data_IF_642570801077
#
_entry.id   IF_642570801077
#
_cell.length_a   1.000
_cell.length_b   1.000
_cell.length_c   1.000
_cell.angle_alpha   90.00
_cell.angle_beta   90.00
_cell.angle_gamma   90.00
#
_symmetry.space_group_name_H-M   'P 1'
#
loop_
_entity.id
_entity.type
_entity.pdbx_description
1 polymer ?
#
# COMPACT_ATOMS: atom_id res chain seq x y z
N UNK A 1 -9.76 -15.23 -3.50
CA UNK A 1 -11.66 -15.06 -2.74
C UNK A 1 -12.24 -14.04 -3.35
N UNK A 2 -13.26 -13.98 -3.83
CA UNK A 2 -13.85 -12.93 -4.75
C UNK A 2 -14.78 -12.60 -4.01
N UNK A 3 -14.45 -10.76 -3.78
CA UNK A 3 -15.19 -9.83 -2.86
C UNK A 3 -16.76 -9.89 -3.39
N UNK A 4 -18.02 -9.97 -3.08
CA UNK A 4 -19.13 -9.54 -3.67
C UNK A 4 -19.45 -7.88 -3.70
N UNK A 5 -18.87 -7.20 -4.96
CA UNK A 5 -18.59 -6.07 -5.30
C UNK A 5 -20.09 -5.47 -4.68
N UNK A 6 -21.37 -6.16 -4.50
CA UNK A 6 -22.71 -5.50 -4.73
C UNK A 6 -22.94 -5.05 -3.23
N UNK A 7 -21.73 -6.12 -2.06
CA UNK A 7 -21.80 -5.26 -0.76
C UNK A 7 -20.39 -4.30 -0.73
N UNK A 8 -19.77 -4.69 -1.09
CA UNK A 8 -18.58 -3.39 -1.28
C UNK A 8 -19.04 -2.19 -2.10
N UNK A 9 -19.59 -1.99 -3.05
CA UNK A 9 -19.69 -0.65 -3.78
C UNK A 9 -20.29 0.20 -3.51
N UNK A 10 -21.38 -0.17 -2.77
CA UNK A 10 -22.29 1.09 -1.24
C UNK A 10 -21.48 2.06 -0.80
N UNK A 11 -20.25 1.23 0.12
CA UNK A 11 -19.81 1.29 1.10
C UNK A 11 -18.56 2.26 0.39
N UNK A 12 -17.91 2.14 -0.99
CA UNK A 12 -16.74 3.10 -1.69
C UNK A 12 -17.97 4.39 -2.26
N UNK A 13 -19.09 4.04 -2.88
CA UNK A 13 -19.92 5.34 -3.20
C UNK A 13 -20.12 6.62 -1.87
N UNK A 14 -19.13 6.81 -1.30
CA UNK A 14 -19.58 7.66 -0.22
C UNK A 14 -19.49 9.07 -0.75
N UNK A 15 -20.40 9.78 -0.67
CA UNK A 15 -20.99 11.10 -0.80
C UNK A 15 -19.16 12.16 -0.98
N UNK A 16 -18.65 13.28 -1.40
CA UNK A 16 -17.32 14.03 -1.16
C UNK A 16 -17.72 14.52 -0.08
N UNK A 17 -18.97 14.48 0.70
CA UNK A 17 -18.81 15.28 1.78
C UNK A 17 -19.57 14.65 3.19
N UNK A 18 -18.82 14.02 4.14
CA UNK A 18 -19.86 13.38 5.01
C UNK A 18 -19.90 13.48 6.68
N UNK A 19 -20.17 13.31 7.11
CA UNK A 19 -20.31 13.71 8.71
C UNK A 19 -19.76 12.64 9.97
N UNK A 20 -19.29 13.44 10.81
CA UNK A 20 -18.66 12.81 11.61
C UNK A 20 -19.15 12.98 12.97
N UNK A 21 -19.28 11.93 13.77
CA UNK A 21 -20.31 12.27 15.13
C UNK A 21 -19.77 11.83 16.34
N UNK A 22 -19.65 12.07 17.33
CA UNK A 22 -19.46 11.65 18.73
C UNK A 22 -19.89 10.55 19.11
N UNK A 23 -19.10 9.47 19.09
CA UNK A 23 -19.43 8.35 20.12
C UNK A 23 -19.07 7.81 21.36
N UNK A 24 -19.39 6.56 21.85
CA UNK A 24 -18.55 5.92 23.21
C UNK A 24 -17.33 5.55 22.38
N UNK A 25 -16.18 5.46 23.55
CA UNK A 25 -15.34 4.90 23.40
C UNK A 25 -14.20 5.66 24.25
N UNK A 26 -13.07 5.77 24.06
CA UNK A 26 -11.95 6.72 24.78
C UNK A 26 -10.50 6.76 23.67
N UNK A 27 -10.71 8.07 23.57
CA UNK A 27 -9.54 9.03 22.93
C UNK A 27 -8.32 8.53 23.70
N UNK A 28 -7.43 8.08 23.06
CA UNK A 28 -5.38 8.18 23.74
C UNK A 28 -5.01 9.58 22.89
N UNK A 29 -4.05 9.40 23.85
CA UNK A 29 -2.67 9.79 23.07
C UNK A 29 -1.75 8.64 22.63
N UNK A 30 -0.92 9.32 21.52
CA UNK A 30 -0.52 8.23 20.65
C UNK A 30 0.86 7.82 21.55
N UNK A 31 1.21 8.19 22.41
CA UNK A 31 2.02 8.10 23.45
C UNK A 31 1.64 6.80 24.74
N UNK A 32 0.35 6.91 25.23
CA UNK A 32 -0.43 6.05 25.88
C UNK A 32 -1.02 4.62 25.02
N UNK A 33 -1.41 4.86 24.19
CA UNK A 33 -1.61 3.98 23.05
C UNK A 33 -0.36 2.70 23.06
N UNK A 34 0.85 3.23 22.54
CA UNK A 34 2.16 2.51 22.29
C UNK A 34 2.45 1.90 23.54
N UNK A 35 2.11 2.84 24.96
CA UNK A 35 2.56 2.09 26.24
C UNK A 35 2.05 0.90 26.16
N UNK A 36 0.61 1.43 26.00
CA UNK A 36 -0.55 -0.23 26.38
C UNK A 36 -0.38 -1.44 25.58
N UNK A 37 -0.01 -0.79 24.21
CA UNK A 37 -0.04 -1.97 23.05
C UNK A 37 0.84 -2.69 22.57
N UNK A 38 2.30 -2.12 22.63
CA UNK A 38 3.28 -2.28 22.19
C UNK A 38 4.01 -3.78 22.12
N UNK A 39 3.29 -4.37 22.79
CA UNK A 39 3.42 -5.67 22.94
C UNK A 39 3.20 -6.57 21.42
N UNK A 40 2.21 -6.10 20.53
CA UNK A 40 1.70 -6.55 19.37
C UNK A 40 2.97 -6.95 18.49
N UNK A 41 3.94 -5.69 18.72
CA UNK A 41 5.02 -5.71 17.55
C UNK A 41 6.07 -6.43 18.23
N UNK A 42 7.42 -6.75 16.94
CA UNK A 42 8.43 -7.71 17.39
C UNK A 42 9.13 -7.17 18.36
N UNK A 43 10.22 -7.37 19.20
CA UNK A 43 11.34 -6.75 19.80
C UNK A 43 12.26 -5.45 19.22
N UNK A 44 12.55 -6.14 18.11
CA UNK A 44 12.96 -4.99 17.06
C UNK A 44 12.51 -3.80 16.62
N UNK A 45 10.53 -4.16 16.54
CA UNK A 45 9.55 -3.13 16.46
C UNK A 45 9.34 -1.88 17.49
N UNK A 46 9.11 -2.86 18.74
CA UNK A 46 8.89 -2.09 20.02
C UNK A 46 10.24 -0.84 20.36
N UNK A 47 11.65 -1.25 19.86
CA UNK A 47 13.01 -0.97 20.25
C UNK A 47 12.57 0.55 19.28
N UNK A 48 12.59 0.15 17.74
CA UNK A 48 12.63 1.58 17.17
C UNK A 48 11.43 2.60 17.77
N UNK A 49 9.92 1.89 18.28
CA UNK A 49 8.80 2.87 19.06
C UNK A 49 9.85 4.05 20.08
N UNK A 50 10.60 2.78 20.71
CA UNK A 50 11.38 3.60 21.64
C UNK A 50 12.16 4.66 21.93
N UNK A 51 13.28 4.56 20.53
CA UNK A 51 13.74 5.55 20.20
C UNK A 51 13.31 6.39 19.91
N UNK A 52 11.93 6.75 19.21
CA UNK A 52 11.28 7.74 18.41
C UNK A 52 10.28 8.18 19.54
N UNK A 53 10.06 7.90 20.65
CA UNK A 53 8.72 8.09 21.88
C UNK A 53 8.73 9.52 22.21
N UNK A 54 9.64 10.31 21.82
CA UNK A 54 9.24 11.81 21.98
C UNK A 54 9.00 12.56 20.84
N UNK A 55 8.94 11.95 19.71
CA UNK A 55 8.19 12.04 18.48
C UNK A 55 6.65 12.07 18.80
N UNK A 56 5.81 11.17 19.69
CA UNK A 56 4.57 10.92 19.55
C UNK A 56 3.44 12.13 20.67
N UNK A 57 2.94 11.92 20.08
CA UNK A 57 1.81 13.10 20.82
C UNK A 57 1.53 12.57 22.52
N UNK A 58 1.64 13.12 23.68
CA UNK A 58 1.38 12.82 24.80
C UNK A 58 0.04 13.51 25.08
N UNK A 59 -0.69 14.38 24.28
CA UNK A 59 -1.85 14.85 24.34
C UNK A 59 -2.89 14.90 23.62
N UNK A 60 -4.19 14.29 23.88
CA UNK A 60 -5.54 14.26 23.36
C UNK A 60 -5.42 15.18 23.14
N UNK A 61 -5.71 14.72 20.88
CA UNK A 61 -6.24 16.25 20.58
C UNK A 61 -7.57 16.51 21.01
N UNK A 62 -8.60 15.01 21.16
CA UNK A 62 -9.79 14.97 20.60
C UNK A 62 -10.81 14.60 21.84
N UNK A 63 -11.73 15.40 22.41
CA UNK A 63 -12.42 14.76 23.82
C UNK A 63 -13.07 13.69 23.46
N UNK A 64 -13.81 13.21 22.44
CA UNK A 64 -14.40 11.82 22.05
C UNK A 64 -13.87 11.34 20.65
N UNK A 65 -14.40 10.29 20.71
CA UNK A 65 -13.92 9.66 19.76
C UNK A 65 -14.82 10.16 18.15
N UNK A 66 -14.77 10.15 17.06
CA UNK A 66 -15.26 10.46 15.98
C UNK A 66 -15.23 9.28 14.93
N UNK A 67 -16.87 9.29 14.34
CA UNK A 67 -16.97 8.65 13.45
C UNK A 67 -18.13 8.77 11.87
N UNK A 68 -17.89 8.03 11.12
CA UNK A 68 -18.91 8.44 9.92
C UNK A 68 -19.98 7.25 10.17
N UNK A 69 -21.30 7.75 10.57
CA UNK A 69 -22.32 7.14 10.65
C UNK A 69 -22.98 7.66 9.82
N UNK A 70 -24.24 7.32 9.30
CA UNK A 70 -25.69 7.16 8.57
C UNK A 70 -26.97 7.36 9.64
N UNK A 71 -26.27 6.89 11.10
CA UNK A 71 -27.29 6.61 12.26
C UNK A 71 -26.88 6.89 13.82
N UNK A 72 -25.77 8.09 13.61
CA UNK A 72 -25.58 8.50 15.08
C UNK A 72 -26.43 8.03 15.94
N UNK A 73 -27.77 7.40 16.70
CA UNK A 73 -28.30 7.50 17.89
C UNK A 73 -28.21 8.76 19.06
N UNK A 74 -27.13 9.64 19.16
CA UNK A 74 -26.46 10.73 20.06
C UNK A 74 -26.77 12.04 19.08
N UNK A 75 -27.87 12.59 19.01
CA UNK A 75 -28.52 14.17 19.00
C UNK A 75 -28.17 15.24 19.49
N UNK A 76 -26.77 14.72 20.72
CA UNK A 76 -26.47 15.66 21.40
C UNK A 76 -25.77 16.89 21.25
N UNK A 77 -24.92 16.45 20.96
CA UNK A 77 -23.45 16.96 19.82
C UNK A 77 -23.77 17.67 18.45
N UNK A 78 -23.55 18.64 18.00
CA UNK A 78 -23.65 18.72 16.55
C UNK A 78 -22.19 18.10 16.05
N UNK A 79 -22.72 16.97 14.72
CA UNK A 79 -21.89 16.33 13.69
C UNK A 79 -20.78 17.93 13.34
N UNK A 80 -19.48 17.25 13.06
CA UNK A 80 -18.00 17.32 12.32
C UNK A 80 -18.71 17.40 10.99
N UNK A 81 -18.14 18.35 10.14
CA UNK A 81 -18.04 18.30 8.55
C UNK A 81 -16.41 17.68 8.10
N UNK A 82 -16.56 16.54 7.75
CA UNK A 82 -15.40 16.04 6.47
C UNK A 82 -15.63 15.96 5.41
N UNK A 83 -14.38 15.38 4.66
CA UNK A 83 -14.22 15.60 3.61
C UNK A 83 -14.40 13.84 3.19
N UNK A 84 -14.44 13.32 2.85
CA UNK A 84 -14.64 11.82 2.59
C UNK A 84 -13.16 11.09 1.63
N UNK A 85 -12.37 10.26 2.15
CA UNK A 85 -10.83 9.91 1.75
C UNK A 85 -10.67 8.86 1.95
N UNK A 86 -10.92 8.15 0.78
CA UNK A 86 -10.21 6.61 0.73
C UNK A 86 -11.69 5.85 1.29
N UNK A 87 -11.38 4.31 1.10
CA UNK A 87 -12.87 3.50 1.42
C UNK A 87 -12.69 3.35 3.16
N UNK A 88 -12.04 4.02 4.16
CA UNK A 88 -12.18 3.96 5.25
C UNK A 88 -11.72 5.14 6.12
N UNK A 89 -11.58 6.02 5.43
CA UNK A 89 -11.52 7.66 5.98
C UNK A 89 -11.87 8.66 6.04
N UNK A 90 -11.84 9.52 7.15
CA UNK A 90 -12.39 11.22 6.95
C UNK A 90 -11.20 11.97 7.42
N UNK A 91 -11.35 13.42 6.08
CA UNK A 91 -10.47 14.43 6.45
C UNK A 91 -11.26 15.84 6.86
N UNK A 92 -11.02 15.89 7.95
CA UNK A 92 -11.46 17.36 8.61
C UNK A 92 -10.19 18.30 7.89
N UNK A 93 -10.71 19.10 7.14
CA UNK A 93 -10.59 20.04 5.88
C UNK A 93 -9.57 21.26 6.73
N UNK A 94 -10.18 21.99 7.78
CA UNK A 94 -9.87 23.33 8.43
C UNK A 94 -8.62 22.56 9.33
N UNK A 95 -8.75 21.47 10.00
CA UNK A 95 -7.67 21.16 11.23
C UNK A 95 -6.37 20.31 10.06
N UNK A 96 -7.04 19.65 8.80
CA UNK A 96 -6.02 18.95 8.19
C UNK A 96 -5.47 17.90 8.79
N UNK A 97 -6.50 17.36 9.32
CA UNK A 97 -6.53 16.08 9.92
C UNK A 97 -7.60 14.70 9.02
N UNK A 98 -6.71 13.81 9.12
CA UNK A 98 -7.09 12.58 8.61
C UNK A 98 -7.55 11.86 9.55
N UNK A 99 -8.63 11.06 9.45
CA UNK A 99 -8.86 10.07 10.45
C UNK A 99 -9.27 8.67 9.75
N UNK A 100 -8.45 7.46 9.60
CA UNK A 100 -8.55 6.79 9.00
C UNK A 100 -8.77 5.60 9.67
N UNK A 101 -10.04 4.47 9.79
CA UNK A 101 -10.70 3.75 10.49
C UNK A 101 -11.95 4.63 11.01
N UNK A 102 -12.69 4.95 10.46
CA UNK A 102 -13.60 5.92 11.18
C UNK A 102 -15.05 5.67 10.29
N UNK A 103 -15.18 4.97 9.53
CA UNK A 103 -16.06 4.69 8.65
C UNK A 103 -16.79 3.25 8.57
N UNK A 104 -17.00 2.57 9.77
CA UNK A 104 -17.77 2.06 10.63
C UNK A 104 -19.15 1.24 9.86
N UNK A 105 -19.19 -0.03 9.26
CA UNK A 105 -20.43 -0.12 9.06
C UNK A 105 -20.96 -1.15 10.06
N UNK A 106 -22.26 -0.06 11.41
CA UNK A 106 -22.69 -0.83 12.02
C UNK A 106 -23.76 -2.10 11.86
N UNK A 107 -24.01 -2.29 10.78
CA UNK A 107 -25.16 -3.42 10.42
C UNK A 107 -24.39 -4.67 9.54
N UNK A 108 -22.70 -4.68 9.13
CA UNK A 108 -22.29 -5.64 8.05
C UNK A 108 -21.20 -6.15 8.96
N UNK A 109 -21.14 -7.35 8.76
CA UNK A 109 -19.98 -8.28 9.09
C UNK A 109 -18.77 -8.88 7.87
N UNK A 110 -19.00 -7.06 7.00
CA UNK A 110 -18.11 -7.35 6.01
C UNK A 110 -16.51 -7.19 6.46
N UNK A 111 -15.80 -8.13 6.13
CA UNK A 111 -14.66 -8.28 6.11
C UNK A 111 -13.76 -8.11 4.45
N UNK A 112 -12.61 -7.27 4.78
CA UNK A 112 -11.67 -7.06 3.48
C UNK A 112 -10.74 -8.54 3.33
N UNK A 113 -10.45 -9.18 2.23
CA UNK A 113 -9.44 -9.85 2.27
C UNK A 113 -8.12 -8.89 2.69
N UNK A 114 -7.04 -10.04 3.55
CA UNK A 114 -6.06 -9.38 4.17
C UNK A 114 -4.72 -10.25 3.41
N UNK A 115 -3.69 -9.73 2.25
CA UNK A 115 -3.11 -10.62 2.10
C UNK A 115 -1.54 -10.05 2.76
N UNK A 116 -0.77 -10.85 3.16
CA UNK A 116 0.42 -10.93 4.08
C UNK A 116 1.45 -12.07 3.88
N UNK A 117 2.17 -11.11 3.48
CA UNK A 117 3.81 -12.21 3.12
C UNK A 117 4.55 -11.60 4.35
N UNK A 118 4.98 -13.23 5.12
CA UNK A 118 6.08 -12.48 6.26
C UNK A 118 7.47 -12.86 5.85
N UNK A 119 8.29 -12.41 6.97
CA UNK A 119 9.60 -12.19 6.32
C UNK A 119 10.29 -13.69 6.33
N UNK A 120 10.65 -14.04 5.31
CA UNK A 120 11.40 -15.64 5.26
C UNK A 120 10.29 -16.77 4.76
N UNK A 121 9.11 -16.22 4.77
CA UNK A 121 7.86 -17.27 3.84
C UNK A 121 7.75 -17.20 2.30
N UNK A 122 7.97 -17.98 1.55
CA UNK A 122 7.34 -17.99 0.23
C UNK A 122 6.18 -18.04 -0.34
N UNK A 123 5.22 -17.97 0.57
CA UNK A 123 4.02 -17.92 0.13
C UNK A 123 2.99 -16.97 0.95
N UNK A 124 2.32 -16.35 0.09
CA UNK A 124 1.04 -15.27 1.05
C UNK A 124 0.07 -16.23 1.91
N UNK A 125 -0.21 -15.54 2.73
CA UNK A 125 -1.17 -16.00 3.95
C UNK A 125 -2.49 -14.90 3.83
N UNK A 126 -3.81 -15.32 3.26
CA UNK A 126 -4.76 -14.81 2.75
C UNK A 126 -5.54 -14.74 4.31
N UNK A 127 -6.31 -13.43 4.80
CA UNK A 127 -6.56 -13.85 6.24
C UNK A 127 -7.78 -12.40 6.25
N UNK A 128 -8.58 -12.12 6.90
CA UNK A 128 -9.73 -11.27 7.03
C UNK A 128 -9.40 -10.01 7.90
N UNK A 129 -9.62 -8.71 7.51
CA UNK A 129 -9.81 -7.91 8.07
C UNK A 129 -11.20 -6.63 8.57
N UNK A 130 -11.95 -6.07 8.96
CA UNK A 130 -13.29 -5.74 9.58
C UNK A 130 -13.04 -4.36 8.79
N UNK A 131 -14.27 -4.23 7.83
CA UNK A 131 -14.46 -3.35 7.04
C UNK A 131 -14.56 -2.03 8.49
N UNK A 132 -14.08 -0.54 7.37
CA UNK A 132 -14.27 0.82 8.03
C UNK A 132 -13.64 1.23 9.76
N UNK A 133 -12.74 0.11 10.05
CA UNK A 133 -11.93 0.50 11.22
C UNK A 133 -10.89 -0.18 11.36
N UNK A 134 -10.14 0.15 12.05
CA UNK A 134 -8.40 -0.65 12.33
C UNK A 134 -8.22 -1.44 13.42
N UNK A 135 -8.04 -2.42 13.56
CA UNK A 135 -7.47 -3.35 14.78
C UNK A 135 -6.28 -2.57 15.38
N UNK A 136 -6.22 -3.53 16.68
CA UNK A 136 -4.72 -2.67 17.56
C UNK A 136 -3.49 -3.01 16.91
N UNK A 137 -3.58 -4.04 16.46
CA UNK A 137 -1.76 -4.09 15.17
C UNK A 137 -1.59 -2.79 14.04
N UNK A 138 -3.26 -2.91 13.38
CA UNK A 138 -2.94 -1.98 12.47
C UNK A 138 -2.75 -0.51 12.58
N UNK A 139 -2.75 -0.07 14.11
CA UNK A 139 -2.81 1.31 14.41
C UNK A 139 -1.05 1.39 14.88
N UNK A 140 -0.66 0.32 15.36
CA UNK A 140 0.62 0.13 15.82
C UNK A 140 1.39 0.20 14.44
N UNK A 141 0.98 -0.31 13.57
CA UNK A 141 1.82 -0.45 12.39
C UNK A 141 2.12 0.56 11.50
N UNK A 142 0.91 1.80 11.76
CA UNK A 142 1.11 3.01 11.31
C UNK A 142 2.05 3.97 12.38
N UNK A 143 1.47 3.64 13.43
CA UNK A 143 2.63 4.68 14.65
C UNK A 143 4.08 4.23 14.28
N UNK A 144 4.43 2.96 14.29
CA UNK A 144 5.46 2.38 14.22
C UNK A 144 6.45 2.88 12.41
N UNK A 145 5.43 2.96 11.16
CA UNK A 145 6.01 3.78 10.32
C UNK A 145 6.51 4.61 10.21
N UNK A 146 5.67 6.10 11.06
CA UNK A 146 5.89 6.77 11.59
C UNK A 146 7.10 7.21 12.04
N UNK A 147 7.61 6.21 13.16
CA UNK A 147 8.85 6.01 13.93
C UNK A 147 10.10 5.63 13.27
N UNK A 148 9.94 4.91 12.19
CA UNK A 148 10.66 4.51 11.25
C UNK A 148 11.38 5.58 10.44
N UNK A 149 10.73 5.97 9.68
CA UNK A 149 10.76 7.03 9.11
C UNK A 149 11.37 8.41 9.32
N UNK A 150 11.34 8.93 10.87
CA UNK A 150 11.78 9.96 11.82
C UNK A 150 13.08 9.38 11.54
N UNK A 151 13.41 7.69 12.39
CA UNK A 151 14.71 7.62 12.63
C UNK A 151 15.57 7.47 11.09
N UNK A 152 15.10 7.11 9.97
CA UNK A 152 15.68 6.96 8.96
C UNK A 152 15.90 8.16 7.97
N UNK A 153 15.07 9.18 8.77
CA UNK A 153 15.17 10.42 8.07
C UNK A 153 14.73 10.50 6.43
N UNK A 154 13.51 9.52 6.47
CA UNK A 154 12.60 9.24 5.01
C UNK A 154 11.42 10.61 5.57
N UNK A 155 11.11 11.04 4.80
CA UNK A 155 9.91 12.37 4.30
C UNK A 155 8.29 11.51 4.81
N UNK A 156 7.71 11.47 5.65
CA UNK A 156 6.47 10.98 5.73
C UNK A 156 5.03 12.03 5.79
N UNK A 157 4.02 11.39 4.99
CA UNK A 157 2.99 12.46 4.69
C UNK A 157 1.87 12.46 6.07
N UNK A 158 2.65 11.64 6.79
CA UNK A 158 0.77 11.77 8.02
C UNK A 158 1.97 11.81 9.21
N UNK A 159 1.13 12.55 10.25
CA UNK A 159 1.90 12.58 11.67
C UNK A 159 0.48 12.47 13.14
N UNK A 160 1.29 11.22 13.93
CA UNK A 160 -0.20 10.35 14.47
C UNK A 160 -0.49 11.27 15.40
N UNK A 161 -1.55 12.03 15.74
CA UNK A 161 -2.16 13.08 16.86
C UNK A 161 -2.92 12.49 17.62
N UNK A 162 -4.05 11.68 17.89
CA UNK A 162 -4.67 10.54 18.82
C UNK A 162 -5.09 9.41 18.18
N UNK A 163 -5.04 8.01 19.17
CA UNK A 163 -5.82 7.06 18.98
C UNK A 163 -7.29 7.14 18.85
N UNK A 164 -8.45 6.97 18.81
CA UNK A 164 -9.69 6.63 19.02
C UNK A 164 -9.57 4.78 19.05
N UNK A 165 -10.12 4.63 20.86
CA UNK A 165 -11.07 3.26 20.42
C UNK A 165 -12.48 3.56 20.90
N UNK A 166 -13.48 2.77 19.79
CA UNK A 166 -14.44 2.85 19.24
C UNK A 166 -15.26 1.43 20.17
N UNK A 167 -16.52 1.91 21.10
CA UNK A 167 -17.24 0.72 22.01
C UNK A 167 -18.69 0.96 21.21
N UNK A 168 -19.26 -0.09 21.81
CA UNK A 168 -20.63 -0.85 21.49
C UNK A 168 -20.76 -1.53 22.36
N UNK A 169 -22.22 -1.27 22.75
CA UNK A 169 -22.88 -2.03 24.46
C UNK A 169 -21.48 -2.93 25.28
N UNK A 170 -20.82 -1.73 25.55
CA UNK A 170 -19.28 -1.62 26.14
C UNK A 170 -17.92 -2.62 26.20
N UNK A 171 -18.57 -3.00 24.60
CA UNK A 171 -17.67 -4.39 23.84
C UNK A 171 -16.67 -2.75 22.73
N UNK A 172 -15.55 -3.09 23.14
CA UNK A 172 -14.28 -2.54 22.01
C UNK A 172 -14.41 -3.99 20.07
N UNK A 173 -15.14 -2.15 19.43
CA UNK A 173 -15.06 -2.59 18.19
C UNK A 173 -14.07 -2.33 17.20
N UNK A 174 -13.23 -1.60 17.63
CA UNK A 174 -12.51 -1.25 16.42
C UNK A 174 -11.57 -0.24 16.63
N UNK A 175 -10.39 0.54 16.02
CA UNK A 175 -10.08 1.78 16.71
C UNK A 175 -9.97 2.69 14.83
N UNK A 176 -9.86 3.64 15.51
CA UNK A 176 -9.48 4.73 14.40
C UNK A 176 -8.00 5.66 14.72
N UNK A 177 -7.23 6.27 13.53
CA UNK A 177 -6.42 6.81 13.35
C UNK A 177 -6.46 8.25 13.51
N UNK A 178 -6.49 9.08 14.31
CA UNK A 178 -5.84 10.57 13.66
C UNK A 178 -4.71 10.82 13.13
N UNK A 179 -4.43 11.63 12.11
CA UNK A 179 -3.26 12.06 11.84
C UNK A 179 -3.16 13.03 10.88
N UNK A 180 -2.06 14.16 11.01
CA UNK A 180 -1.86 15.60 10.25
C UNK A 180 -1.39 14.79 9.15
N UNK A 181 -1.90 15.30 8.08
CA UNK A 181 -1.50 14.73 6.81
C UNK A 181 -1.25 16.66 5.95
N UNK A 182 -0.04 16.37 4.85
CA UNK A 182 0.18 17.68 4.80
C UNK A 182 -0.86 17.21 2.92
N UNK A 183 -1.13 16.35 2.37
CA UNK A 183 -1.97 16.26 0.86
C UNK A 183 -2.50 14.88 1.38
N UNK A 184 -3.56 14.48 0.52
CA UNK A 184 -3.90 13.58 0.42
C UNK A 184 -4.49 13.16 -1.02
N UNK A 185 -4.20 13.79 -1.53
CA UNK A 185 -4.45 13.91 -3.29
C UNK A 185 -3.42 12.86 -3.93
N UNK A 186 -4.09 11.94 -3.83
CA UNK A 186 -3.17 10.38 -4.33
C UNK A 186 -3.28 10.17 -6.14
N UNK A 187 -1.68 9.99 -6.33
CA UNK A 187 -1.35 9.47 -7.80
C UNK A 187 -2.30 8.40 -8.85
N UNK A 188 -3.27 7.57 -7.89
CA UNK A 188 -4.18 7.03 -8.94
C UNK A 188 -5.46 7.83 -9.40
N UNK A 189 -6.13 8.68 -9.15
CA UNK A 189 -6.51 9.45 -9.72
C UNK A 189 -5.92 10.07 -10.89
N UNK A 190 -4.93 10.26 -11.07
CA UNK A 190 -4.42 10.94 -12.39
C UNK A 190 -3.74 9.73 -13.23
N UNK A 191 -3.93 8.85 -13.10
CA UNK A 191 -3.67 7.80 -14.22
C UNK A 191 -4.52 7.40 -15.16
N UNK A 192 -3.56 7.65 -16.08
CA UNK A 192 -4.36 7.92 -17.95
C UNK A 192 -4.02 6.80 -18.81
N UNK A 193 -5.06 6.07 -19.64
CA UNK A 193 -4.54 4.81 -20.43
C UNK A 193 -4.77 6.03 -21.79
N UNK A 194 -4.32 6.88 -22.27
CA UNK A 194 -5.02 7.64 -23.58
C UNK A 194 -6.92 7.96 -23.53
N UNK A 195 -7.65 7.51 -22.56
CA UNK A 195 -8.88 7.66 -23.08
C UNK A 195 -9.02 6.04 -23.75
N UNK A 196 -8.15 4.94 -23.56
CA UNK A 196 -8.51 3.87 -24.93
C UNK A 196 -8.62 2.73 -23.42
N UNK A 197 -9.65 2.01 -24.29
CA UNK A 197 -10.34 0.71 -23.56
C UNK A 197 -8.79 -0.58 -23.80
N UNK A 198 -8.59 -1.15 -22.68
CA UNK A 198 -7.95 -2.82 -22.93
C UNK A 198 -7.96 -3.30 -24.31
N UNK A 199 -9.01 -3.42 -25.03
CA UNK A 199 -8.95 -3.64 -26.38
C UNK A 199 -7.92 -3.49 -27.48
N UNK A 200 -8.09 -2.11 -27.23
CA UNK A 200 -7.71 -0.65 -28.10
C UNK A 200 -6.31 -0.96 -27.85
N UNK A 201 -5.84 -0.65 -26.48
CA UNK A 201 -4.62 -1.02 -25.82
C UNK A 201 -4.03 -2.22 -26.78
N UNK A 202 -4.13 -3.74 -26.48
CA UNK A 202 -3.98 -4.55 -27.09
C UNK A 202 -3.54 -4.49 -28.55
N UNK A 203 -4.50 -3.72 -29.29
CA UNK A 203 -4.66 -3.49 -31.13
C UNK A 203 -2.91 -3.31 -31.09
N UNK A 204 -3.35 -1.62 -30.30
CA UNK A 204 -1.97 -0.68 -31.03
C UNK A 204 -0.24 -1.52 -30.53
N UNK A 205 -0.84 -2.07 -29.48
CA UNK A 205 0.67 -2.37 -29.18
C UNK A 205 0.99 -4.33 -30.12
N UNK A 206 -0.07 -4.31 -30.53
CA UNK A 206 -0.01 -5.82 -31.79
C UNK A 206 0.71 -5.00 -32.91
N UNK A 207 -0.11 -3.58 -34.02
CA UNK A 207 0.23 -2.77 -34.32
C UNK A 207 1.62 -2.56 -34.55
N UNK A 208 1.95 -1.93 -33.46
CA UNK A 208 3.84 -1.54 -33.32
C UNK A 208 4.81 -2.66 -33.19
N UNK A 209 4.04 -4.01 -32.61
CA UNK A 209 5.06 -5.37 -32.85
C UNK A 209 5.08 -5.46 -34.67
N UNK A 210 4.00 -5.49 -35.37
CA UNK A 210 3.77 -5.82 -36.47
C UNK A 210 4.43 -4.38 -37.28
N UNK A 211 4.74 -3.15 -37.23
CA UNK A 211 5.22 -2.25 -38.12
C UNK A 211 6.56 -1.66 -37.71
N UNK A 212 7.02 -2.09 -36.21
CA UNK A 212 8.19 -2.18 -35.83
C UNK A 212 8.49 -0.27 -35.62
N UNK A 213 6.79 -0.03 -34.81
CA UNK A 213 7.34 1.59 -34.98
C UNK A 213 6.22 1.71 -33.29
N UNK A 214 6.77 2.52 -32.62
CA UNK A 214 6.41 2.75 -31.31
C UNK A 214 5.12 3.69 -31.49
N UNK A 215 3.77 3.50 -30.82
CA UNK A 215 2.73 4.33 -30.96
C UNK A 215 2.58 5.30 -30.31
N UNK A 216 2.49 4.15 -29.01
CA UNK A 216 2.08 4.91 -27.24
C UNK A 216 3.29 4.04 -26.26
N UNK A 217 3.40 4.77 -24.96
CA UNK A 217 4.83 4.69 -24.19
C UNK A 217 3.74 3.26 -23.46
N UNK A 218 5.37 2.28 -23.46
CA UNK A 218 5.34 1.24 -22.27
C UNK A 218 4.68 1.52 -21.08
N UNK A 219 4.44 2.44 -20.34
CA UNK A 219 3.72 2.37 -19.19
C UNK A 219 2.33 3.53 -18.81
N UNK A 220 1.28 3.40 -18.13
CA UNK A 220 0.70 4.32 -18.08
C UNK A 220 1.06 5.64 -17.34
N UNK A 221 0.42 6.79 -18.06
CA UNK A 221 0.87 8.10 -17.71
C UNK A 221 0.30 8.54 -16.22
N UNK A 222 0.84 9.08 -15.03
CA UNK A 222 0.06 9.80 -13.51
C UNK A 222 -0.02 10.89 -13.74
N UNK A 223 0.31 11.91 -14.78
CA UNK A 223 -0.09 12.80 -14.71
C UNK A 223 1.28 13.70 -14.38
N UNK A 224 2.18 13.30 -14.20
CA UNK A 224 3.66 13.47 -14.04
C UNK A 224 4.59 13.20 -14.73
N UNK A 225 5.85 13.93 -14.57
CA UNK A 225 6.72 13.05 -15.15
C UNK A 225 6.91 11.34 -14.59
N UNK A 226 7.01 10.55 -15.61
CA UNK A 226 7.09 9.10 -14.94
C UNK A 226 8.39 8.30 -15.08
N UNK A 227 9.78 9.29 -15.91
CA UNK A 227 11.42 9.07 -15.60
C UNK A 227 11.33 9.64 -13.80
N UNK A 228 10.97 10.88 -13.57
CA UNK A 228 11.17 11.88 -12.34
C UNK A 228 10.78 10.90 -11.13
N UNK A 229 9.14 10.33 -11.63
CA UNK A 229 8.29 9.54 -10.62
C UNK A 229 9.03 8.81 -10.21
N UNK A 230 9.39 7.08 -11.42
CA UNK A 230 10.37 6.06 -10.75
C UNK A 230 12.02 6.27 -10.11
N UNK A 231 12.74 7.45 -10.50
CA UNK A 231 13.87 8.13 -10.21
C UNK A 231 13.29 8.13 -8.30
N UNK A 232 12.77 8.84 -8.19
CA UNK A 232 12.14 9.24 -6.63
C UNK A 232 11.42 8.14 -5.97
N UNK A 233 11.18 7.55 -6.52
CA UNK A 233 10.15 6.05 -5.92
C UNK A 233 11.40 5.05 -5.49
N UNK A 234 12.21 4.90 -6.42
CA UNK A 234 13.21 3.76 -6.51
C UNK A 234 14.14 4.21 -5.41
N UNK A 235 14.56 5.53 -4.92
CA UNK A 235 15.51 6.37 -3.87
C UNK A 235 14.85 5.94 -2.66
N UNK A 236 13.15 6.44 -2.63
CA UNK A 236 12.54 5.81 -1.38
C UNK A 236 12.16 4.57 -1.24
N UNK A 237 12.28 3.57 -2.20
CA UNK A 237 12.09 2.34 -1.67
C UNK A 237 13.29 2.17 -1.18
N UNK A 238 14.66 2.28 -1.87
CA UNK A 238 15.90 1.91 -1.35
C UNK A 238 16.01 2.16 0.05
N UNK A 239 15.91 3.08 -0.03
CA UNK A 239 16.35 3.84 1.56
C UNK A 239 15.21 3.05 2.78
N UNK A 240 14.32 2.63 2.52
CA UNK A 240 13.12 2.11 3.24
C UNK A 240 13.53 0.60 3.36
N UNK A 241 13.57 -0.23 2.44
CA UNK A 241 14.11 -1.64 2.51
C UNK A 241 15.41 -1.43 3.23
N UNK A 242 16.43 -0.88 2.46
CA UNK A 242 17.82 -1.10 3.29
C UNK A 242 18.49 -0.62 4.70
N UNK A 243 17.30 0.02 5.09
CA UNK A 243 16.41 0.11 6.72
C UNK A 243 16.01 -0.51 7.18
N UNK A 244 15.45 -1.45 6.66
CA UNK A 244 14.74 -2.88 6.90
C UNK A 244 13.08 -2.34 7.21
N UNK A 245 12.28 -1.46 6.42
CA UNK A 245 11.35 -1.18 6.62
C UNK A 245 10.62 -1.59 5.26
N UNK A 246 9.36 -2.48 5.49
CA UNK A 246 8.22 -2.80 4.19
C UNK A 246 7.03 -2.59 4.21
N UNK A 247 6.49 -1.98 3.29
CA UNK A 247 5.10 -1.36 3.33
C UNK A 247 4.18 -3.20 3.58
N UNK A 248 4.34 -3.92 3.26
CA UNK A 248 3.17 -5.39 2.75
C UNK A 248 2.56 -5.57 1.35
N UNK A 249 2.32 -6.25 0.70
CA UNK A 249 1.75 -6.40 -0.71
C UNK A 249 0.96 -5.72 -0.82
N UNK A 250 -0.23 -5.63 -0.20
CA UNK A 250 -1.32 -4.80 -0.11
C UNK A 250 -1.19 -3.07 -0.38
N UNK A 251 -0.60 -2.96 0.76
CA UNK A 251 -0.17 -1.24 0.79
C UNK A 251 0.96 -1.12 0.00
N UNK A 252 1.73 -1.70 -1.16
CA UNK A 252 2.42 -1.93 -1.79
C UNK A 252 1.65 -1.02 -3.19
N UNK A 253 0.92 -0.33 -3.43
CA UNK A 253 0.75 -0.15 -4.57
C UNK A 253 1.08 1.52 -4.84
N UNK A 254 0.79 2.13 -6.02
CA UNK A 254 1.37 3.61 -6.62
C UNK A 254 -0.14 4.08 -6.23
N UNK A 255 -1.09 3.77 -6.29
CA UNK A 255 -2.35 4.12 -5.29
C UNK A 255 -2.24 5.09 -4.11
N UNK A 256 -1.26 4.27 -3.36
CA UNK A 256 -0.89 4.93 -2.17
C UNK A 256 0.03 5.69 -2.06
N UNK A 257 0.31 6.78 -3.34
CA UNK A 257 1.49 7.69 -3.12
C UNK A 257 0.88 9.16 -3.57
N UNK A 258 1.52 10.11 -3.56
CA UNK A 258 1.33 11.51 -2.91
C UNK A 258 2.15 11.97 -3.83
N UNK A 259 2.36 12.81 -4.75
CA UNK A 259 3.02 14.17 -5.16
C UNK A 259 2.59 15.44 -4.04
N UNK A 260 3.41 16.61 -3.64
CA UNK A 260 3.15 17.26 -3.54
C UNK A 260 4.20 18.32 -3.06
N UNK A 261 4.64 19.35 -4.15
CA UNK A 261 5.67 20.64 -4.18
C UNK A 261 7.15 19.75 -4.33
N UNK A 262 7.01 19.17 -5.66
CA UNK A 262 7.80 18.38 -6.06
C UNK A 262 8.42 17.19 -4.83
N UNK A 263 7.53 16.68 -4.26
CA UNK A 263 8.18 15.83 -3.27
C UNK A 263 7.39 14.48 -3.44
N UNK A 264 7.63 13.47 -3.32
CA UNK A 264 7.60 12.02 -3.37
C UNK A 264 7.22 11.58 -1.96
N UNK A 265 5.84 11.09 -1.53
CA UNK A 265 5.25 10.75 -0.30
C UNK A 265 4.79 9.00 -0.80
N UNK A 266 4.63 8.54 0.13
CA UNK A 266 3.63 7.18 0.58
C UNK A 266 3.13 7.42 1.80
N UNK A 267 2.07 6.53 1.77
CA UNK A 267 0.62 6.12 2.92
C UNK A 267 0.35 5.17 2.23
N UNK A 268 -0.69 4.70 4.05
CA UNK A 268 -1.23 3.42 4.82
C UNK A 268 0.05 2.58 4.73
N UNK A 269 -0.12 2.42 6.16
CA UNK A 269 0.78 1.64 6.72
C UNK A 269 1.07 0.29 7.50
N UNK A 270 -0.59 0.18 7.47
CA UNK A 270 -1.28 -0.71 8.45
C UNK A 270 -0.94 -2.38 8.42
N UNK A 271 -0.18 -2.70 7.30
CA UNK A 271 0.88 -4.03 7.58
C UNK A 271 2.44 -4.00 7.42
N UNK A 272 2.76 -2.38 7.62
CA UNK A 272 4.00 -1.94 7.69
C UNK A 272 5.22 -3.10 9.06
N UNK A 273 6.14 -3.65 8.37
CA UNK A 273 6.71 -4.48 9.34
C UNK A 273 8.75 -3.76 8.84
N UNK A 274 9.20 -3.75 10.05
CA UNK A 274 10.57 -3.51 9.96
C UNK A 274 11.23 -4.56 10.68
N UNK A 275 12.05 -5.44 9.95
CA UNK A 275 13.05 -5.69 10.08
C UNK A 275 14.47 -5.82 10.19
N UNK A 276 14.97 -6.26 11.29
CA UNK A 276 16.43 -5.86 11.41
C UNK A 276 17.61 -6.09 10.36
N UNK A 277 18.23 -5.58 9.87
CA UNK A 277 19.72 -5.60 8.71
C UNK A 277 20.75 -6.10 9.26
N UNK A 278 21.00 -7.38 9.06
CA UNK A 278 22.41 -7.60 9.95
C UNK A 278 23.47 -7.33 9.09
N UNK A 279 24.69 -6.84 9.18
CA UNK A 279 25.63 -6.29 9.11
C UNK A 279 26.18 -7.40 7.79
N UNK A 280 26.38 -8.63 8.48
CA UNK A 280 26.74 -10.09 7.57
C UNK A 280 26.02 -11.13 7.01
N UNK A 281 24.41 -11.06 6.38
CA UNK A 281 23.46 -11.45 6.09
C UNK A 281 24.09 -12.91 6.03
N UNK A 282 23.34 -14.02 6.00
CA UNK A 282 23.46 -15.23 5.21
C UNK A 282 22.56 -15.42 4.34
N UNK A 283 22.77 -16.59 3.30
CA UNK A 283 22.03 -16.00 2.04
C UNK A 283 20.52 -16.16 2.18
N UNK A 284 20.17 -17.49 3.51
CA UNK A 284 19.09 -17.50 3.81
C UNK A 284 18.12 -15.82 3.73
N UNK A 285 18.96 -15.12 4.53
CA UNK A 285 17.94 -13.91 4.86
C UNK A 285 18.18 -13.41 3.66
N UNK A 286 19.33 -13.17 3.14
CA UNK A 286 19.33 -12.48 1.63
C UNK A 286 18.21 -12.86 0.58
N UNK A 287 18.21 -14.24 0.56
CA UNK A 287 16.76 -14.44 -0.27
C UNK A 287 15.37 -13.90 -0.25
N UNK A 288 14.98 -14.10 1.72
CA UNK A 288 13.63 -13.56 1.96
C UNK A 288 14.05 -11.93 1.96
N UNK A 289 15.13 -11.31 1.77
CA UNK A 289 14.84 -9.79 1.58
C UNK A 289 15.35 -9.33 0.13
N UNK A 290 15.29 -10.36 -0.99
CA UNK A 290 15.29 -9.67 -2.27
C UNK A 290 14.26 -10.24 -2.60
N UNK A 291 13.08 -11.18 -2.15
CA UNK A 291 11.87 -11.85 -2.63
C UNK A 291 10.95 -10.84 -2.39
N UNK A 292 11.19 -9.82 -0.83
CA UNK A 292 10.41 -9.19 0.02
C UNK A 292 10.30 -7.85 -0.77
N UNK A 293 11.68 -6.96 -1.30
CA UNK A 293 12.23 -6.37 -2.24
C UNK A 293 11.83 -6.24 -3.36
N UNK A 294 11.69 -7.93 -4.15
CA UNK A 294 11.30 -7.72 -5.82
C UNK A 294 9.44 -7.65 -5.50
N UNK A 295 8.81 -8.29 -4.56
CA UNK A 295 7.37 -8.13 -4.22
C UNK A 295 6.91 -6.58 -4.07
N UNK A 296 7.82 -5.88 -3.57
CA UNK A 296 7.36 -4.64 -3.23
C UNK A 296 7.18 -4.02 -4.32
N UNK A 297 8.45 -3.93 -5.03
CA UNK A 297 8.89 -3.35 -6.32
C UNK A 297 7.52 -3.44 -7.52
N UNK A 298 6.97 -4.92 -7.65
CA UNK A 298 6.23 -5.25 -8.68
C UNK A 298 4.93 -4.55 -8.05
N UNK A 299 4.75 -4.33 -7.14
CA UNK A 299 3.29 -3.86 -6.35
C UNK A 299 3.32 -2.43 -6.43
N UNK A 300 4.21 -1.99 -6.21
CA UNK A 300 4.46 -0.37 -6.58
C UNK A 300 4.69 0.23 -8.03
N UNK A 301 4.67 -0.66 -9.15
CA UNK A 301 5.10 -0.65 -10.15
C UNK A 301 3.52 -0.20 -10.92
N UNK A 302 3.78 0.63 -12.05
CA UNK A 302 2.73 1.18 -13.12
C UNK A 302 2.82 -0.29 -13.61
N UNK A 303 1.58 -0.01 -14.22
CA UNK A 303 1.07 -1.33 -15.57
C UNK A 303 1.63 -0.94 -16.81
N UNK A 304 2.69 -2.26 -17.20
CA UNK A 304 3.09 -2.09 -18.48
C UNK A 304 2.21 -2.15 -19.26
N UNK A 305 1.91 -1.07 -20.33
CA UNK A 305 1.49 -1.10 -21.67
C UNK A 305 1.79 -2.26 -22.69
N UNK A 306 1.55 -3.32 -22.36
CA UNK A 306 1.74 -4.53 -23.44
C UNK A 306 0.83 -5.34 -23.43
N UNK A 307 1.02 -6.00 -23.77
CA UNK A 307 0.53 -7.63 -24.34
C UNK A 307 1.27 -8.61 -24.37
N UNK A 308 0.64 -10.19 -23.14
CA UNK A 308 1.36 -11.52 -23.58
C UNK A 308 -0.04 -12.06 -23.80
N UNK A 309 -0.41 -13.03 -24.41
CA UNK A 309 -1.49 -14.12 -24.61
C UNK A 309 -0.91 -15.39 -23.90
N UNK A 310 -1.22 -15.66 -22.26
CA UNK A 310 -1.08 -16.75 -21.68
C UNK A 310 -1.51 -18.01 -21.82
N UNK A 311 -2.67 -18.00 -22.80
CA UNK A 311 -3.14 -19.51 -22.93
C UNK A 311 -2.61 -20.99 -23.35
N UNK A 312 -1.67 -20.67 -23.67
CA UNK A 312 -0.73 -21.95 -24.20
C UNK A 312 0.26 -21.84 -23.42
N UNK A 313 1.00 -21.11 -22.31
CA UNK A 313 1.62 -21.17 -21.48
C UNK A 313 1.67 -21.68 -20.00
N UNK A 314 2.90 -22.41 -19.83
CA UNK A 314 2.99 -22.88 -18.63
C UNK A 314 3.05 -22.08 -17.55
N UNK A 315 2.75 -21.99 -16.15
CA UNK A 315 2.86 -21.09 -15.38
C UNK A 315 4.57 -20.65 -15.26
N UNK A 316 5.32 -21.20 -15.68
CA UNK A 316 6.65 -20.74 -15.41
C UNK A 316 7.18 -20.15 -16.95
N UNK A 317 6.53 -20.65 -18.15
CA UNK A 317 6.32 -19.92 -19.54
C UNK A 317 6.11 -18.66 -19.37
N UNK A 318 4.83 -18.16 -18.34
CA UNK A 318 4.31 -16.66 -18.34
C UNK A 318 5.11 -15.91 -17.02
N UNK A 319 5.66 -16.37 -16.37
CA UNK A 319 6.36 -15.72 -15.13
C UNK A 319 7.67 -15.53 -15.71
N UNK A 320 8.33 -15.97 -16.30
CA UNK A 320 10.16 -15.49 -17.30
C UNK A 320 9.12 -14.43 -18.75
N UNK A 321 7.99 -15.04 -19.71
CA UNK A 321 7.83 -13.93 -20.18
C UNK A 321 7.25 -12.32 -19.81
N UNK A 322 6.62 -12.35 -18.86
CA UNK A 322 6.56 -11.33 -18.08
C UNK A 322 7.34 -10.84 -17.62
N UNK A 323 8.22 -11.04 -16.90
CA UNK A 323 9.99 -10.37 -16.19
C UNK A 323 10.75 -10.11 -16.89
N UNK A 324 10.62 -10.79 -18.32
CA UNK A 324 11.47 -10.15 -19.02
C UNK A 324 10.55 -8.84 -19.79
N UNK A 325 9.61 -8.92 -19.99
CA UNK A 325 9.14 -7.98 -20.91
C UNK A 325 9.20 -6.60 -19.51
N UNK A 326 8.81 -7.10 -18.28
CA UNK A 326 8.47 -5.70 -17.03
C UNK A 326 10.41 -5.15 -16.90
N UNK A 327 11.03 -6.04 -16.92
CA UNK A 327 12.16 -5.32 -16.73
C UNK A 327 13.26 -4.78 -17.70
N UNK A 328 12.63 -5.60 -19.05
CA UNK A 328 13.36 -3.87 -20.35
C UNK A 328 12.14 -2.75 -20.33
N UNK A 329 11.11 -3.12 -19.77
CA UNK A 329 10.11 -1.69 -20.19
C UNK A 329 9.98 -0.72 -18.74
N UNK A 330 10.05 -1.52 -17.48
CA UNK A 330 9.54 -0.52 -15.95
C UNK A 330 10.68 0.61 -16.25
N UNK A 331 10.15 1.52 -16.25
CA UNK A 331 11.43 2.63 -15.59
C UNK A 331 11.42 2.43 -14.05
N UNK A 332 10.57 2.30 -13.26
CA UNK A 332 10.79 1.95 -12.03
C UNK A 332 12.06 0.58 -11.71
N UNK A 333 11.66 -0.31 -11.97
CA UNK A 333 12.67 -1.54 -12.05
C UNK A 333 14.28 -1.58 -12.91
N UNK A 334 14.45 0.03 -13.49
CA UNK A 334 15.75 -0.70 -13.90
C UNK A 334 16.31 0.71 -13.34
N UNK A 335 15.77 1.96 -12.18
CA UNK A 335 15.90 2.58 -11.41
C UNK A 335 16.44 2.24 -9.95
N UNK A 336 15.63 1.20 -9.57
CA UNK A 336 15.80 0.71 -8.35
C UNK A 336 16.84 -0.33 -8.17
N UNK A 337 16.76 -1.42 -9.30
CA UNK A 337 17.74 -2.38 -9.46
C UNK A 337 19.02 -2.08 -9.26
N UNK A 338 19.38 -1.00 -9.99
CA UNK A 338 20.57 -0.04 -10.40
C UNK A 338 21.01 0.44 -8.49
N UNK A 339 20.40 0.81 -8.25
CA UNK A 339 20.45 1.67 -6.62
C UNK A 339 20.85 0.08 -5.83
N UNK A 340 19.90 -1.00 -5.64
CA UNK A 340 19.62 -1.74 -5.26
C UNK A 340 21.33 -2.90 -4.82
N UNK A 341 22.06 -2.65 -6.51
CA UNK A 341 22.91 -3.10 -6.76
C UNK A 341 24.26 -2.36 -6.39
N UNK A 342 23.99 -0.99 -5.67
CA UNK A 342 24.74 0.23 -5.07
C UNK A 342 24.84 -0.05 -3.66
N UNK A 343 23.94 -0.42 -3.25
CA UNK A 343 23.34 -0.55 -1.65
C UNK A 343 24.39 -1.39 -1.03
N UNK A 344 23.80 -2.69 -2.08
CA UNK A 344 24.55 -4.17 -1.51
C UNK A 344 25.84 -4.09 -1.50
N UNK A 345 26.45 -3.11 -2.50
CA UNK A 345 27.99 -3.17 -2.50
C UNK A 345 28.66 -2.09 -1.61
N UNK A 346 27.39 -1.08 -1.22
CA UNK A 346 27.95 -0.08 -0.15
C UNK A 346 27.65 -0.84 1.32
N UNK A 347 26.88 -1.84 1.55
CA UNK A 347 26.74 -3.01 2.85
C UNK A 347 27.96 -3.84 2.80
N UNK A 348 28.71 -4.19 1.87
CA UNK A 348 29.66 -5.16 1.77
C UNK A 348 28.91 -6.52 1.98
N UNK A 349 27.78 -6.45 1.04
CA UNK A 349 27.30 -8.14 1.16
C UNK A 349 27.73 -9.23 -0.01
N UNK A 350 27.46 -10.18 0.20
CA UNK A 350 27.69 -11.39 -0.52
C UNK A 350 27.06 -11.29 -1.97
N UNK A 351 28.17 -10.56 -3.10
CA UNK A 351 27.23 -10.15 -4.43
C UNK A 351 26.61 -11.77 -4.94
N UNK A 352 27.52 -12.75 -4.60
CA UNK A 352 26.76 -14.31 -5.53
C UNK A 352 25.65 -14.78 -4.44
N UNK A 353 25.44 -14.21 -3.13
CA UNK A 353 24.45 -14.93 -2.33
C UNK A 353 23.14 -13.71 -3.54
N UNK A 354 23.39 -12.39 -3.70
CA UNK A 354 22.25 -11.78 -3.98
C UNK A 354 22.19 -12.05 -5.45
N UNK A 355 23.06 -12.12 -6.48
CA UNK A 355 22.56 -13.08 -7.19
C UNK A 355 21.55 -13.82 -7.50
N UNK A 356 22.48 -15.40 -6.82
CA UNK A 356 21.34 -16.10 -6.62
C UNK A 356 19.74 -15.98 -6.32
N UNK A 357 19.60 -15.17 -4.80
CA UNK A 357 18.64 -14.45 -4.57
C UNK A 357 17.47 -14.13 -5.64
N UNK A 358 18.03 -13.32 -6.73
CA UNK A 358 17.50 -12.70 -7.67
C UNK A 358 16.78 -14.06 -8.36
N UNK A 359 17.53 -14.97 -8.91
CA UNK A 359 17.46 -16.05 -9.98
C UNK A 359 16.22 -16.79 -9.23
N UNK A 360 16.86 -17.09 -7.90
CA UNK A 360 15.69 -17.88 -6.95
C UNK A 360 14.30 -17.36 -6.97
N UNK A 361 13.92 -16.22 -6.75
CA UNK A 361 12.80 -15.22 -6.50
C UNK A 361 11.72 -15.71 -7.86
N UNK A 362 12.56 -15.60 -9.00
CA UNK A 362 11.66 -16.09 -10.47
C UNK A 362 10.91 -17.76 -10.27
N UNK A 363 11.40 -18.21 -9.26
CA UNK A 363 10.83 -19.56 -9.18
C UNK A 363 9.54 -19.87 -7.81
N UNK A 364 9.37 -18.71 -6.97
CA UNK A 364 8.62 -18.96 -6.11
C UNK A 364 6.92 -18.53 -6.39
N UNK A 365 6.08 -18.97 -6.14
CA UNK A 365 4.79 -19.05 -6.11
C UNK A 365 4.32 -17.80 -6.22
N UNK A 366 4.54 -16.99 -4.87
CA UNK A 366 4.31 -15.46 -4.31
C UNK A 366 4.85 -14.31 -5.77
N UNK A 367 6.09 -14.78 -6.49
CA UNK A 367 6.56 -13.75 -7.55
C UNK A 367 5.06 -14.14 -8.54
N UNK A 368 5.20 -15.64 -8.91
CA UNK A 368 4.48 -15.78 -10.03
C UNK A 368 3.07 -15.24 -10.02
N UNK A 369 2.39 -15.02 -8.72
CA UNK A 369 1.18 -14.69 -8.64
C UNK A 369 1.44 -12.92 -8.66
N UNK A 370 2.52 -12.37 -8.21
CA UNK A 370 2.30 -10.79 -8.26
C UNK A 370 2.63 -9.98 -9.71
N UNK A 371 3.77 -11.18 -10.66
CA UNK A 371 4.06 -10.47 -11.94
C UNK A 371 2.64 -9.99 -12.56
N UNK A 372 1.66 -11.44 -12.25
CA UNK A 372 0.49 -10.93 -13.70
C UNK A 372 -0.01 -10.03 -13.19
N UNK A 373 -0.08 -9.02 -12.33
CA UNK A 373 -0.78 -7.88 -12.34
C UNK A 373 0.22 -6.47 -13.22
N UNK A 374 1.59 -6.77 -13.40
CA UNK A 374 2.24 -5.42 -14.08
C UNK A 374 2.38 -5.95 -15.37
N UNK A 375 1.69 -6.66 -16.00
CA UNK A 375 1.77 -6.39 -17.49
C UNK A 375 0.66 -7.46 -18.40
N UNK A 376 -0.38 -6.37 -18.98
CA UNK A 376 -2.02 -7.15 -19.49
C UNK A 376 -1.69 -8.52 -20.43
N UNK A 377 -2.38 -8.98 -19.91
CA UNK A 377 -2.21 -10.34 -20.06
C UNK A 377 -3.67 -11.79 -20.45
N UNK A 378 -3.63 -12.40 -21.21
CA UNK A 378 -5.49 -13.32 -21.18
C UNK A 378 -5.70 -13.50 -20.29
N UNK A 379 -4.75 -13.83 -18.93
CA UNK A 379 -5.00 -14.48 -18.02
C UNK A 379 -5.93 -13.62 -17.54
N UNK A 380 -5.20 -12.63 -16.45
CA UNK A 380 -5.70 -11.54 -15.57
C UNK A 380 -7.21 -11.07 -16.61
N UNK A 381 -6.76 -11.11 -17.81
CA UNK A 381 -8.27 -10.39 -18.43
C UNK A 381 -9.56 -11.51 -18.19
N UNK A 382 -9.08 -13.09 -17.90
CA UNK A 382 -10.11 -13.82 -18.02
C UNK A 382 -10.43 -14.28 -16.76
N UNK A 383 -9.55 -13.96 -15.84
CA UNK A 383 -9.76 -14.26 -14.47
C UNK A 383 -10.46 -12.56 -14.03
N UNK A 384 -10.09 -11.46 -14.35
CA UNK A 384 -10.69 -10.57 -13.99
C UNK A 384 -11.95 -9.84 -14.31
N UNK A 385 -12.68 -10.29 -15.55
CA UNK A 385 -13.96 -10.13 -15.92
C UNK A 385 -15.13 -11.45 -15.54
N UNK A 386 -16.18 -11.00 -14.62
CA UNK A 386 -16.84 -9.50 -15.05
C UNK A 386 -16.27 -8.13 -14.27
N UNK A 387 -16.72 -7.44 -15.21
CA UNK A 387 -15.87 -5.79 -15.12
C UNK A 387 -16.32 -5.31 -13.06
N UNK A 388 -16.21 -6.00 -12.11
CA UNK A 388 -17.14 -5.59 -11.00
C UNK A 388 -15.85 -5.94 -10.00
N UNK A 389 -14.49 -6.51 -10.37
CA UNK A 389 -13.40 -6.38 -9.19
C UNK A 389 -11.90 -6.06 -9.55
N UNK A 390 -11.43 -5.72 -10.63
CA UNK A 390 -10.48 -5.12 -11.12
C UNK A 390 -9.93 -3.91 -10.42
N UNK A 391 -9.09 -3.97 -9.27
CA UNK A 391 -8.68 -2.97 -8.69
C UNK A 391 -7.81 -2.02 -9.42
N UNK A 392 -7.49 -2.04 -10.29
CA UNK A 392 -6.47 -1.29 -11.66
C UNK A 392 -7.10 -1.72 -12.85
N UNK A 393 -7.86 -1.80 -13.25
CA UNK A 393 -8.65 -1.75 -14.90
C UNK A 393 -9.15 -0.38 -14.85
N UNK A 394 -8.50 0.52 -15.85
CA UNK A 394 -9.57 1.63 -16.25
C UNK A 394 -11.11 1.20 -16.40
N UNK A 395 -12.42 2.29 -15.94
CA UNK A 395 -13.44 2.18 -16.22
C UNK A 395 -13.90 2.52 -17.99
N UNK A 396 -14.16 1.49 -18.57
CA UNK A 396 -14.25 1.57 -20.18
C UNK A 396 -15.05 0.40 -20.48
N UNK A 397 -16.08 0.44 -20.55
CA UNK A 397 -17.06 -0.27 -21.24
C UNK A 397 -17.74 0.77 -21.77
#
# INVERSE_FOLDING_TARGET
MILDRKKIVPLLQTKKKVLLYPVDGEVYSVADFVKKHKAVLSKHEQLILKNNFRFLSEKKKFNFPLICNTEADNKKIKPIQALSVGSRSALLVKEKIKIKGCKMNLNSDVCFPHEQLHFGDEKMVTTQIPFGVLTVENVMREILAYCFFKQNKIIINHTPVSVFEYMIDGKVVGYGLASHTKNEQRLETNEQYYGLTIKELIFLKELEKKIGIKLIEDEAHLGVDNYWYAKQKSKLLIQMNFSGGFRGVLNSNFGNDIVHNQKLYICDFDTFTAIQIPAKPDYKYIKSFVLWSVIETLKTSLVIVDFVNTDEMTKKQIAENLWKIYTEKSLLWKQYYTLFLLEEKRLHWNSEYVKQALEDVLTTEVFCEMILDNVINSKVIKETYPPKLSFYTPQGI
#
